data_IF_931403471767
#
_entry.id   IF_931403471767
#
_cell.length_a   1.000
_cell.length_b   1.000
_cell.length_c   1.000
_cell.angle_alpha   90.00
_cell.angle_beta   90.00
_cell.angle_gamma   90.00
#
_symmetry.space_group_name_H-M   'P 1'
#
loop_
_entity.id
_entity.type
_entity.pdbx_description
1 polymer ?
#
# COMPACT_ATOMS: atom_id res chain seq x y z
N UNK A 1 -6.77 50.85 -10.90
CA UNK A 1 -7.10 49.57 -9.73
C UNK A 1 -7.79 48.35 -10.50
N UNK A 2 -6.74 47.23 -10.50
CA UNK A 2 -6.55 46.08 -10.76
C UNK A 2 -7.27 45.16 -9.84
N UNK A 3 -8.18 44.58 -9.74
CA UNK A 3 -8.49 43.37 -8.91
C UNK A 3 -7.91 42.09 -9.25
N UNK A 4 -7.16 42.23 -8.26
CA UNK A 4 -6.06 40.37 -7.84
C UNK A 4 -7.92 39.56 -7.72
N UNK A 5 -8.16 39.09 -8.69
CA UNK A 5 -8.86 37.72 -8.34
C UNK A 5 -8.08 36.73 -8.20
N UNK A 6 -7.89 36.48 -6.55
CA UNK A 6 -7.17 35.23 -5.92
C UNK A 6 -8.30 33.98 -6.25
N UNK A 7 -8.03 33.47 -7.07
CA UNK A 7 -8.62 32.03 -7.55
C UNK A 7 -8.37 31.01 -6.18
N UNK A 8 -9.09 31.24 -5.45
CA UNK A 8 -8.91 30.14 -4.15
C UNK A 8 -9.37 28.60 -4.44
N UNK A 9 -8.10 27.87 -5.18
CA UNK A 9 -8.35 26.85 -5.62
C UNK A 9 -8.64 25.67 -4.51
N UNK A 10 -10.03 25.44 -4.48
CA UNK A 10 -10.23 24.35 -3.05
C UNK A 10 -10.04 23.12 -3.51
N UNK A 11 -8.67 22.35 -3.56
CA UNK A 11 -8.28 20.84 -3.10
C UNK A 11 -9.22 20.63 -2.50
N UNK A 12 -10.00 19.96 -2.69
CA UNK A 12 -11.11 18.96 -2.00
C UNK A 12 -10.09 17.55 -1.82
N UNK A 13 -8.97 17.93 -1.19
CA UNK A 13 -8.37 16.68 -0.59
C UNK A 13 -9.30 15.54 0.09
N UNK A 14 -9.48 14.47 -0.68
CA UNK A 14 -10.10 13.76 -0.18
C UNK A 14 -9.52 13.03 1.02
N UNK A 15 -9.95 13.47 2.60
CA UNK A 15 -9.33 13.18 3.49
C UNK A 15 -9.38 12.29 3.81
N UNK A 16 -8.38 11.14 4.14
CA UNK A 16 -8.40 10.13 4.58
C UNK A 16 -9.20 10.28 6.11
N UNK A 17 -10.23 9.21 6.55
CA UNK A 17 -10.53 9.65 7.76
C UNK A 17 -10.69 8.45 8.27
N UNK A 18 -9.76 8.01 9.54
CA UNK A 18 -9.96 7.10 10.24
C UNK A 18 -10.89 7.28 11.64
N UNK A 19 -11.67 6.16 11.45
CA UNK A 19 -13.09 5.76 12.78
C UNK A 19 -12.52 5.34 13.75
N UNK A 20 -11.85 6.04 15.06
CA UNK A 20 -11.80 4.88 16.31
C UNK A 20 -12.53 4.18 16.31
N UNK A 21 -12.49 2.39 16.59
CA UNK A 21 -13.78 1.80 17.03
C UNK A 21 -14.00 1.75 18.31
N UNK A 22 -12.99 2.50 19.26
CA UNK A 22 -13.12 2.79 20.31
C UNK A 22 -14.69 3.84 21.05
N UNK A 23 -14.05 5.16 20.26
CA UNK A 23 -14.50 5.98 21.20
C UNK A 23 -15.44 6.66 19.76
N UNK A 24 -15.10 6.19 18.41
CA UNK A 24 -16.45 6.25 17.46
C UNK A 24 -15.88 7.76 16.73
N UNK A 25 -14.74 8.56 17.20
CA UNK A 25 -14.45 9.76 16.86
C UNK A 25 -13.69 9.51 15.38
N UNK A 26 -13.58 10.33 14.44
CA UNK A 26 -13.49 10.50 13.28
C UNK A 26 -11.97 11.64 13.38
N UNK A 27 -10.89 10.72 12.73
CA UNK A 27 -9.14 11.15 12.87
C UNK A 27 -8.86 11.63 11.49
N UNK A 28 -8.38 13.01 11.14
CA UNK A 28 -7.79 12.79 9.76
C UNK A 28 -6.52 12.22 9.70
N UNK A 29 -5.60 11.64 8.75
CA UNK A 29 -4.58 11.11 8.90
C UNK A 29 -3.26 11.46 9.00
N UNK A 30 -3.61 12.98 8.10
CA UNK A 30 -2.48 13.86 8.24
C UNK A 30 -2.36 14.72 9.71
N UNK A 31 -3.47 14.45 10.65
CA UNK A 31 -3.31 14.88 12.01
C UNK A 31 -2.74 14.35 13.19
N UNK A 32 -2.74 13.13 12.86
CA UNK A 32 -2.21 12.43 13.68
C UNK A 32 -0.70 12.05 14.00
N UNK A 33 -0.09 12.02 15.30
CA UNK A 33 1.41 12.00 15.34
C UNK A 33 2.02 11.20 14.65
N UNK A 34 3.22 11.12 13.74
CA UNK A 34 3.18 10.21 12.96
C UNK A 34 4.03 9.04 13.63
N UNK A 35 4.02 8.78 15.10
CA UNK A 35 4.62 8.14 15.79
C UNK A 35 3.61 7.09 16.64
N UNK A 36 2.02 7.75 15.97
CA UNK A 36 1.05 6.93 16.89
C UNK A 36 0.44 5.95 15.92
N UNK A 37 -0.31 5.14 16.10
CA UNK A 37 -1.20 4.16 15.56
C UNK A 37 -0.66 2.96 14.88
N UNK A 38 -1.47 2.27 13.91
CA UNK A 38 -0.87 1.56 13.64
C UNK A 38 -0.39 1.54 12.28
N UNK A 39 1.24 1.29 12.18
CA UNK A 39 2.26 1.60 11.01
C UNK A 39 0.97 0.57 9.72
N UNK A 40 0.89 1.93 8.91
CA UNK A 40 0.69 1.36 7.59
C UNK A 40 1.89 2.19 6.23
N UNK A 41 1.84 1.13 5.08
CA UNK A 41 2.21 1.80 4.14
C UNK A 41 2.25 3.42 3.73
N UNK A 42 3.33 4.57 4.26
CA UNK A 42 2.87 5.54 3.76
C UNK A 42 1.64 6.80 4.42
N UNK A 43 1.19 6.13 5.92
CA UNK A 43 0.30 6.08 6.44
C UNK A 43 -1.59 6.12 5.86
N UNK A 44 -1.13 5.56 4.81
CA UNK A 44 -2.88 4.84 3.97
C UNK A 44 -3.35 4.39 4.98
N UNK A 45 -5.01 4.28 4.55
CA UNK A 45 -5.97 3.28 5.53
C UNK A 45 -5.80 1.95 5.14
N UNK A 46 -5.64 1.23 6.05
CA UNK A 46 -5.58 0.20 6.12
C UNK A 46 -6.63 -0.66 5.41
N UNK A 47 -6.90 -1.42 4.12
CA UNK A 47 -8.36 -1.92 3.75
C UNK A 47 -8.58 -2.99 4.40
N UNK A 48 -9.98 -2.62 4.09
CA UNK A 48 -10.90 -4.32 5.10
C UNK A 48 -11.55 -4.87 3.48
N UNK A 49 -11.09 -4.02 2.22
CA UNK A 49 -12.14 -4.68 1.12
C UNK A 49 -11.33 -4.01 -0.12
N UNK A 50 -11.25 -4.63 -1.28
CA UNK A 50 -10.80 -3.99 -2.38
C UNK A 50 -11.88 -3.16 -3.18
N UNK A 51 -13.28 -2.82 -2.52
CA UNK A 51 -14.13 -1.55 -2.93
C UNK A 51 -13.35 -0.28 -3.15
N UNK A 52 -13.34 0.42 -3.54
CA UNK A 52 -13.20 1.64 -4.11
C UNK A 52 -12.08 2.37 -3.98
N UNK A 53 -10.66 0.89 -3.87
CA UNK A 53 -9.69 1.71 -4.20
C UNK A 53 -9.37 1.12 -5.62
N UNK A 54 -8.23 2.66 -5.92
CA UNK A 54 -6.94 3.03 -7.62
C UNK A 54 -5.99 1.80 -7.24
N UNK A 55 -5.39 2.38 -6.29
CA UNK A 55 -3.74 1.63 -5.50
C UNK A 55 -3.62 0.81 -4.64
N UNK A 56 -3.42 -0.18 -4.81
CA UNK A 56 -3.21 -1.15 -3.71
C UNK A 56 -1.61 -1.07 -2.89
N UNK A 57 -1.17 -1.32 -1.29
CA UNK A 57 0.14 -1.08 -1.13
C UNK A 57 -0.12 -2.50 -0.51
N UNK A 58 0.87 -3.69 -1.46
CA UNK A 58 0.92 -5.24 -0.62
C UNK A 58 2.73 -5.18 0.13
N UNK A 59 2.12 -5.70 0.97
CA UNK A 59 3.94 -6.23 1.40
C UNK A 59 4.14 -8.04 1.26
N UNK A 60 4.84 -8.16 0.47
CA UNK A 60 5.26 -9.79 0.84
C UNK A 60 6.54 -10.08 1.56
N UNK A 61 6.30 -10.71 2.51
CA UNK A 61 6.93 -11.06 3.77
C UNK A 61 8.00 -12.10 3.83
N UNK A 62 8.71 -12.45 2.33
CA UNK A 62 9.30 -13.80 1.92
C UNK A 62 10.18 -13.58 1.39
N UNK A 63 11.57 -14.60 1.83
CA UNK A 63 12.80 -14.53 1.66
C UNK A 63 13.69 -15.93 1.66
N UNK A 64 12.33 -16.82 1.32
CA UNK A 64 13.25 -18.34 1.34
C UNK A 64 13.52 -18.91 0.18
N UNK A 65 13.74 -17.49 -0.99
CA UNK A 65 14.70 -17.81 -2.29
C UNK A 65 16.23 -16.80 -2.32
N UNK A 66 16.37 -16.45 -1.09
CA UNK A 66 18.02 -15.92 -1.09
C UNK A 66 19.17 -16.88 -0.94
N UNK A 67 20.34 -16.72 -1.32
CA UNK A 67 21.14 -17.68 -1.23
C UNK A 67 22.63 -16.96 -0.61
N UNK A 68 22.63 -15.73 0.05
CA UNK A 68 23.11 -15.88 1.38
C UNK A 68 22.68 -15.38 2.22
N UNK A 69 22.38 -13.76 2.78
CA UNK A 69 21.84 -13.59 3.72
C UNK A 69 20.16 -13.42 3.79
N UNK A 70 19.17 -14.23 4.76
CA UNK A 70 18.07 -13.70 5.18
C UNK A 70 17.85 -12.57 6.15
N UNK A 71 16.60 -11.96 5.58
CA UNK A 71 16.28 -10.87 5.81
C UNK A 71 15.33 -9.87 5.41
N UNK A 72 15.69 -10.07 4.11
CA UNK A 72 14.61 -9.12 3.25
C UNK A 72 12.93 -9.29 3.74
N UNK A 73 12.41 -10.56 3.95
CA UNK A 73 10.82 -11.00 4.65
C UNK A 73 10.87 -9.34 5.73
N UNK A 74 11.40 -8.64 6.20
CA UNK A 74 11.26 -7.60 7.31
C UNK A 74 11.10 -6.43 6.55
N UNK A 75 11.30 -6.59 5.07
CA UNK A 75 11.08 -5.09 4.33
C UNK A 75 9.91 -4.34 4.49
N UNK A 76 9.00 -5.73 4.07
CA UNK A 76 7.42 -4.43 3.99
C UNK A 76 7.09 -3.98 5.38
N UNK A 77 7.48 -4.83 6.78
CA UNK A 77 7.45 -4.23 7.90
C UNK A 77 8.12 -2.97 7.99
N UNK A 78 9.43 -2.78 7.91
CA UNK A 78 10.46 -1.97 8.18
C UNK A 78 9.90 -0.61 7.15
N UNK A 79 9.47 -0.66 5.77
CA UNK A 79 8.90 0.51 5.04
C UNK A 79 7.63 0.98 5.66
N UNK A 80 6.96 0.27 6.26
CA UNK A 80 5.79 0.80 6.83
C UNK A 80 6.13 1.67 7.86
N UNK A 81 7.02 1.46 8.85
CA UNK A 81 7.82 2.27 10.06
C UNK A 81 8.52 3.15 9.50
N UNK A 82 9.65 3.16 8.19
CA UNK A 82 9.87 3.96 8.10
C UNK A 82 9.22 5.32 7.10
N UNK A 83 8.50 4.76 6.19
CA UNK A 83 6.90 5.40 5.67
C UNK A 83 6.44 6.38 6.32
N UNK A 84 6.10 6.27 7.25
CA UNK A 84 5.36 6.96 8.46
C UNK A 84 6.31 8.70 8.54
N UNK A 85 6.94 8.76 8.08
CA UNK A 85 7.71 9.75 8.30
C UNK A 85 7.68 10.87 6.69
N UNK A 86 7.41 10.06 5.51
CA UNK A 86 7.04 10.28 4.67
C UNK A 86 5.77 11.67 4.48
N UNK A 87 6.15 12.57 3.60
CA UNK A 87 5.25 13.71 3.17
C UNK A 87 4.53 13.14 1.77
N UNK A 88 3.33 13.88 2.19
CA UNK A 88 2.02 13.27 1.30
C UNK A 88 1.92 13.98 -0.37
N UNK A 89 3.14 15.31 -0.10
CA UNK A 89 2.91 16.03 -1.66
C UNK A 89 4.67 16.16 -2.08
N UNK A 90 5.00 15.65 -3.33
CA UNK A 90 5.84 15.92 -3.93
C UNK A 90 6.48 17.18 -3.77
N UNK A 91 7.93 17.42 -3.22
CA UNK A 91 7.89 18.69 -2.98
C UNK A 91 8.39 19.69 -4.30
N UNK A 92 8.89 19.24 -5.06
CA UNK A 92 9.73 19.45 -7.07
C UNK A 92 7.76 20.04 -7.71
N UNK A 93 7.17 18.72 -7.88
CA UNK A 93 5.91 19.12 -8.57
C UNK A 93 4.87 19.26 -8.31
N UNK A 94 4.60 19.37 -6.74
CA UNK A 94 3.78 19.87 -5.67
C UNK A 94 2.59 19.26 -5.98
N UNK A 95 2.58 18.09 -6.74
CA UNK A 95 1.89 16.78 -6.54
C UNK A 95 1.81 16.01 -5.23
N UNK A 96 0.19 15.70 -4.82
CA UNK A 96 0.12 14.47 -3.85
C UNK A 96 -1.09 13.48 -4.87
N UNK A 97 0.03 12.71 -4.62
CA UNK A 97 -0.93 11.15 -5.40
C UNK A 97 -2.21 10.87 -4.40
N UNK A 98 -2.29 10.77 -3.03
CA UNK A 98 -3.38 10.85 -2.42
C UNK A 98 -4.76 11.50 -2.68
N UNK A 99 -4.38 12.65 -3.08
CA UNK A 99 -5.30 13.33 -3.56
C UNK A 99 -6.36 13.20 -5.26
N UNK A 100 -5.05 12.55 -5.64
CA UNK A 100 -5.69 12.00 -7.21
C UNK A 100 -6.57 10.61 -6.87
N UNK A 101 -6.05 9.54 -6.70
CA UNK A 101 -5.86 8.31 -6.41
C UNK A 101 -6.75 7.80 -5.01
N UNK A 102 -7.13 6.92 -4.89
CA UNK A 102 -7.40 5.78 -3.67
C UNK A 102 -6.16 5.09 -3.34
N UNK A 103 -5.79 5.55 -2.30
CA UNK A 103 -4.27 4.44 -2.50
C UNK A 103 -4.74 3.87 -0.76
N UNK A 104 -4.50 2.76 -0.23
CA UNK A 104 -4.42 1.88 0.59
C UNK A 104 -3.48 0.76 0.46
N UNK A 105 -3.29 0.62 1.94
CA UNK A 105 -2.61 -0.38 2.47
C UNK A 105 -3.63 -1.87 2.34
N UNK A 106 -3.47 -3.00 2.09
CA UNK A 106 -4.03 -4.14 1.29
C UNK A 106 -3.20 -4.67 2.24
N UNK A 107 -2.16 -5.15 3.31
CA UNK A 107 -1.81 -5.84 4.36
C UNK A 107 -0.98 -6.51 3.59
N UNK A 108 -0.31 -8.00 3.73
CA UNK A 108 0.57 -8.78 3.50
C UNK A 108 0.09 -10.06 3.27
N UNK A 109 1.00 -10.29 2.14
CA UNK A 109 0.15 -11.94 1.56
C UNK A 109 0.48 -13.01 2.68
N UNK A 110 -0.39 -13.52 2.82
CA UNK A 110 -0.74 -14.84 3.93
C UNK A 110 0.16 -15.81 3.07
N UNK A 111 0.74 -16.56 4.20
CA UNK A 111 1.32 -17.66 3.66
C UNK A 111 0.63 -19.23 4.24
N UNK A 112 0.18 -19.99 3.44
CA UNK A 112 -0.01 -21.32 3.83
C UNK A 112 0.62 -22.00 4.37
N UNK A 113 1.96 -22.34 3.65
CA UNK A 113 3.20 -22.66 4.37
C UNK A 113 4.54 -22.24 4.00
N UNK A 114 4.82 -21.45 5.30
CA UNK A 114 5.88 -20.36 4.62
C UNK A 114 7.50 -21.33 4.75
N UNK A 115 7.18 -22.60 4.88
CA UNK A 115 8.71 -23.02 4.35
C UNK A 115 8.56 -23.94 2.97
N UNK A 116 7.46 -23.46 2.31
CA UNK A 116 7.23 -24.72 1.22
C UNK A 116 7.31 -23.35 -0.26
N UNK A 117 8.30 -23.08 -1.02
CA UNK A 117 8.55 -22.60 -1.77
C UNK A 117 7.21 -22.16 -2.98
N UNK A 118 6.97 -23.67 -2.88
CA UNK A 118 6.14 -23.70 -4.19
C UNK A 118 4.35 -23.41 -3.77
N UNK A 119 3.99 -24.02 -2.20
CA UNK A 119 3.24 -23.32 -1.77
C UNK A 119 2.87 -21.43 -1.57
N UNK A 120 3.91 -21.22 -1.00
CA UNK A 120 4.44 -19.74 -1.20
C UNK A 120 3.79 -19.10 -2.49
N UNK A 121 4.25 -19.46 -3.68
CA UNK A 121 4.36 -19.27 -5.00
C UNK A 121 2.71 -18.93 -5.52
N UNK A 122 2.43 -20.22 -5.04
CA UNK A 122 0.92 -20.70 -5.30
C UNK A 122 -0.04 -19.13 -4.66
N UNK A 123 -0.07 -19.07 -3.26
CA UNK A 123 -0.35 -18.38 -1.97
C UNK A 123 -0.10 -16.62 -3.07
N UNK A 124 1.02 -16.21 -3.47
CA UNK A 124 1.04 -15.27 -4.06
C UNK A 124 0.34 -15.17 -5.67
N UNK A 125 0.33 -15.95 -6.66
CA UNK A 125 -0.29 -16.33 -7.57
C UNK A 125 -1.50 -15.96 -7.53
N UNK A 126 -2.34 -16.98 -6.74
CA UNK A 126 -3.63 -16.42 -6.29
C UNK A 126 -4.24 -15.22 -5.48
N UNK A 127 -3.49 -15.10 -4.82
CA UNK A 127 -3.62 -13.30 -4.29
C UNK A 127 -3.52 -12.77 -5.51
N UNK A 128 -2.46 -12.22 -5.69
CA UNK A 128 -2.63 -11.08 -7.14
C UNK A 128 -3.61 -11.40 -8.17
N UNK A 129 -3.97 -12.67 -8.47
CA UNK A 129 -5.16 -13.03 -9.44
C UNK A 129 -6.48 -12.07 -9.13
N UNK A 130 -6.31 -12.09 -7.76
CA UNK A 130 -7.90 -11.05 -6.80
C UNK A 130 -7.53 -10.07 -7.16
N UNK A 131 -6.24 -9.48 -6.54
CA UNK A 131 -6.41 -8.16 -7.15
C UNK A 131 -6.97 -7.48 -8.27
N UNK A 132 -5.67 -8.50 -9.44
CA UNK A 132 -6.30 -8.04 -10.69
C UNK A 132 -7.75 -7.86 -11.09
N UNK A 133 -8.16 -8.85 -10.90
CA UNK A 133 -9.47 -8.87 -10.84
C UNK A 133 -10.48 -7.80 -10.46
N UNK A 134 -10.43 -7.59 -9.15
CA UNK A 134 -10.91 -6.12 -8.92
C UNK A 134 -10.71 -4.83 -9.35
N UNK A 135 -9.79 -4.71 -10.32
CA UNK A 135 -8.91 -3.91 -11.12
C UNK A 135 -7.82 -2.77 -10.24
N UNK A 136 -8.13 -3.38 -9.38
CA UNK A 136 -7.42 -2.69 -8.30
C UNK A 136 -5.33 -2.54 -8.27
N UNK A 137 -4.73 -1.46 -8.60
CA UNK A 137 -3.47 -1.59 -9.51
C UNK A 137 -2.30 -1.80 -8.28
N UNK A 138 -1.59 -2.86 -8.02
CA UNK A 138 -1.00 -3.15 -7.14
C UNK A 138 0.31 -2.48 -7.07
N UNK A 139 0.56 -2.48 -6.11
CA UNK A 139 2.30 -0.77 -5.61
C UNK A 139 2.96 -2.36 -5.09
N UNK A 140 4.00 -3.33 -5.02
CA UNK A 140 4.26 -4.34 -3.79
C UNK A 140 5.24 -3.79 -3.84
N UNK A 141 5.44 -4.80 -2.58
CA UNK A 141 6.94 -4.44 -1.55
C UNK A 141 7.12 -5.89 -0.66
N UNK A 142 8.38 -5.95 -1.53
CA UNK A 142 8.66 -7.43 -1.03
C UNK A 142 10.00 -7.52 -0.45
N UNK A 143 9.81 -9.18 -0.41
CA UNK A 143 11.01 -9.89 0.79
C UNK A 143 12.02 -9.67 -0.68
N UNK A 144 12.57 -11.34 -1.03
CA UNK A 144 13.55 -11.14 -2.29
C UNK A 144 13.09 -11.18 -3.44
N UNK A 145 13.71 -11.43 -4.46
CA UNK A 145 13.50 -11.65 -5.76
C UNK A 145 12.59 -12.57 -6.63
N UNK A 146 12.75 -13.85 -5.43
CA UNK A 146 11.83 -14.84 -6.50
C UNK A 146 9.88 -14.24 -5.77
N UNK A 147 9.81 -13.87 -5.66
CA UNK A 147 8.38 -13.08 -5.46
C UNK A 147 7.73 -12.49 -6.79
N UNK A 148 8.84 -12.05 -7.03
CA UNK A 148 8.36 -11.24 -8.83
C UNK A 148 7.59 -12.38 -9.57
N UNK A 149 7.94 -13.47 -9.84
CA UNK A 149 7.58 -14.41 -10.72
C UNK A 149 6.51 -14.86 -10.23
N UNK A 150 5.35 -15.33 -9.20
CA UNK A 150 4.19 -15.59 -9.19
C UNK A 150 3.64 -14.27 -9.15
N UNK A 151 3.79 -13.02 -8.70
CA UNK A 151 3.26 -11.59 -8.92
C UNK A 151 2.95 -11.24 -10.39
N UNK A 152 3.88 -11.81 -11.15
CA UNK A 152 3.82 -11.72 -12.88
C UNK A 152 2.57 -12.77 -13.78
N UNK A 153 2.94 -14.15 -12.68
CA UNK A 153 1.85 -15.15 -13.23
C UNK A 153 0.52 -14.87 -12.62
N UNK A 154 0.44 -13.93 -11.24
CA UNK A 154 -1.30 -13.93 -11.14
C UNK A 154 -1.73 -12.84 -11.53
N UNK A 155 -0.86 -11.47 -11.91
CA UNK A 155 -1.03 -10.33 -13.09
C UNK A 155 -1.87 -10.60 -14.81
N UNK A 156 -0.73 -11.83 -15.13
CA UNK A 156 -0.74 -12.35 -16.73
C UNK A 156 -1.68 -13.50 -16.26
N UNK A 157 -2.67 -13.34 -15.31
CA UNK A 157 -3.67 -14.91 -16.17
C UNK A 157 -4.19 -15.08 -17.10
N UNK A 158 -4.88 -13.59 -17.83
CA UNK A 158 -5.92 -13.83 -18.39
C UNK A 158 -5.03 -13.44 -19.93
N UNK A 159 -3.60 -13.96 -19.91
CA UNK A 159 -2.39 -13.49 -20.96
C UNK A 159 -2.30 -11.45 -21.31
N UNK A 160 -1.06 -10.95 -21.72
CA UNK A 160 -0.98 -10.21 -22.07
C UNK A 160 -2.04 -9.11 -22.49
#
# INVERSE_FOLDING_TARGET
>A
MIEANIITVYFMTKKTTFKSPVTGKEYVGNLEPRYSGIPTFMRTPHAKSLKDIDIGLIGIPYDGGVTNRAGARHGPREIRNQSSLMRTIHHINRVSPFDIANIADLGDVAFSEPFNHQAVNEDITEFFKLVKKSGVIPLSVGGDHSVTYPIFKGIASDGP
#
